data_IF_547982886983
#
_entry.id   IF_547982886983
#
_cell.length_a   1.000
_cell.length_b   1.000
_cell.length_c   1.000
_cell.angle_alpha   90.00
_cell.angle_beta   90.00
_cell.angle_gamma   90.00
#
_symmetry.space_group_name_H-M   'P 1'
#
loop_
_entity.id
_entity.type
_entity.pdbx_description
1 polymer ?
#
# COMPACT_ATOMS: atom_id res chain seq x y z
N UNK A 1 0.56 73.26 -49.66
CA UNK A 1 1.29 72.08 -48.37
C UNK A 1 -0.31 71.38 -48.14
N UNK A 2 -0.34 70.56 -49.00
CA UNK A 2 -1.70 69.82 -48.74
C UNK A 2 -1.22 67.97 -48.14
N UNK A 3 -1.14 67.84 -47.48
CA UNK A 3 -0.61 66.38 -47.08
C UNK A 3 -1.26 65.84 -45.47
N UNK A 4 -2.05 66.38 -45.49
CA UNK A 4 -3.06 66.30 -43.82
C UNK A 4 -4.23 65.56 -44.24
N UNK A 5 -4.76 65.83 -45.44
CA UNK A 5 -6.51 64.79 -45.63
C UNK A 5 -6.64 63.59 -46.37
N UNK A 6 -5.52 63.12 -47.16
CA UNK A 6 -5.16 61.73 -47.52
C UNK A 6 -5.22 60.42 -46.30
N UNK A 7 -4.69 60.81 -45.41
CA UNK A 7 -3.98 59.51 -44.14
C UNK A 7 -5.92 59.75 -43.57
N UNK A 8 -6.46 60.89 -42.99
CA UNK A 8 -7.46 60.46 -42.43
C UNK A 8 -8.70 59.84 -42.98
N UNK A 9 -8.39 59.47 -44.53
CA UNK A 9 -9.94 58.82 -45.37
C UNK A 9 -9.24 57.52 -45.54
N UNK A 10 -8.00 57.07 -45.62
CA UNK A 10 -7.32 55.71 -45.88
C UNK A 10 -7.25 55.22 -44.51
N UNK A 11 -7.21 55.29 -43.29
CA UNK A 11 -7.62 55.08 -42.04
C UNK A 11 -9.13 54.76 -41.74
N UNK A 12 -9.65 55.83 -42.05
CA UNK A 12 -11.50 55.65 -41.84
C UNK A 12 -11.86 54.46 -42.60
N UNK A 13 -11.60 54.34 -44.10
CA UNK A 13 -11.82 52.90 -44.94
C UNK A 13 -11.23 51.41 -44.08
N UNK A 14 -10.07 51.36 -43.59
CA UNK A 14 -9.35 50.28 -43.26
C UNK A 14 -10.13 50.10 -41.75
N UNK A 15 -10.65 50.99 -40.95
CA UNK A 15 -11.40 51.06 -39.62
C UNK A 15 -12.25 50.32 -40.07
N UNK A 16 -13.36 51.12 -40.88
CA UNK A 16 -14.64 50.64 -41.15
C UNK A 16 -14.46 48.92 -41.69
N UNK A 17 -13.15 48.58 -42.54
CA UNK A 17 -12.88 47.24 -43.00
C UNK A 17 -12.62 46.23 -41.87
N UNK A 18 -12.14 46.69 -41.27
CA UNK A 18 -11.79 46.41 -39.65
C UNK A 18 -13.07 45.97 -38.95
N UNK A 19 -13.61 47.03 -38.95
CA UNK A 19 -14.99 46.35 -37.54
C UNK A 19 -15.97 45.67 -38.45
N UNK A 20 -16.21 46.05 -39.77
CA UNK A 20 -17.16 44.85 -40.43
C UNK A 20 -16.94 43.66 -40.24
N UNK A 21 -14.88 43.71 -40.44
CA UNK A 21 -14.61 41.98 -39.99
C UNK A 21 -14.53 41.51 -38.98
N UNK A 22 -14.95 42.32 -37.39
CA UNK A 22 -14.64 42.17 -36.31
C UNK A 22 -16.61 41.88 -35.91
N UNK A 23 -17.43 42.34 -36.52
CA UNK A 23 -18.86 42.25 -36.45
C UNK A 23 -18.84 40.55 -37.43
N UNK A 24 -18.87 40.46 -38.34
CA UNK A 24 -19.01 39.15 -39.44
C UNK A 24 -17.84 38.31 -38.27
N UNK A 25 -17.35 38.21 -37.52
CA UNK A 25 -16.20 37.64 -36.74
C UNK A 25 -17.09 37.17 -35.35
N UNK A 26 -17.77 38.50 -34.29
CA UNK A 26 -18.56 38.20 -33.72
C UNK A 26 -19.98 37.57 -34.02
N UNK A 27 -20.42 37.70 -35.14
CA UNK A 27 -21.65 37.37 -35.44
C UNK A 27 -21.56 35.85 -35.55
N UNK A 28 -20.39 35.30 -36.45
CA UNK A 28 -19.58 34.09 -36.46
C UNK A 28 -19.66 33.32 -35.30
N UNK A 29 -18.88 33.89 -34.45
CA UNK A 29 -18.73 33.31 -33.08
C UNK A 29 -19.95 33.35 -32.25
N UNK A 30 -21.22 34.09 -32.48
CA UNK A 30 -21.96 34.57 -31.26
C UNK A 30 -22.93 33.43 -32.02
N UNK A 31 -23.13 33.20 -33.73
CA UNK A 31 -23.81 32.03 -33.85
C UNK A 31 -23.51 30.69 -33.94
N UNK A 32 -22.20 30.35 -33.69
CA UNK A 32 -21.91 28.96 -33.58
C UNK A 32 -21.88 28.74 -31.85
N UNK A 33 -22.25 29.71 -30.99
CA UNK A 33 -22.34 29.65 -29.69
C UNK A 33 -23.77 29.41 -29.66
N UNK A 34 -24.90 30.51 -30.26
CA UNK A 34 -26.09 29.73 -30.29
C UNK A 34 -26.56 28.49 -30.71
N UNK A 35 -26.27 28.68 -31.72
CA UNK A 35 -25.96 26.71 -32.29
C UNK A 35 -25.19 25.54 -31.68
N UNK A 36 -24.42 25.95 -30.67
CA UNK A 36 -24.80 24.60 -29.58
C UNK A 36 -23.49 24.31 -30.57
N UNK A 37 -22.71 24.95 -31.35
CA UNK A 37 -21.11 24.31 -31.77
C UNK A 37 -20.10 24.25 -30.74
N UNK A 38 -20.19 24.85 -30.41
CA UNK A 38 -18.74 24.92 -28.90
C UNK A 38 -19.21 24.38 -27.79
N UNK A 39 -18.42 23.41 -27.39
CA UNK A 39 -18.93 22.11 -26.55
C UNK A 39 -17.85 22.46 -25.61
N UNK A 40 -18.32 22.21 -24.38
CA UNK A 40 -18.05 22.15 -23.18
C UNK A 40 -16.08 21.63 -22.82
N UNK A 41 -15.37 22.37 -22.56
CA UNK A 41 -14.39 21.11 -21.48
C UNK A 41 -14.06 20.11 -20.86
N UNK A 42 -13.76 19.20 -21.04
CA UNK A 42 -14.32 17.94 -20.53
C UNK A 42 -12.71 17.09 -20.12
N UNK A 43 -13.20 16.02 -19.19
CA UNK A 43 -11.99 15.25 -18.62
C UNK A 43 -11.73 14.16 -19.49
N UNK A 44 -10.34 13.86 -19.96
CA UNK A 44 -9.90 12.80 -20.89
C UNK A 44 -9.22 11.94 -20.04
N UNK A 45 -8.56 12.22 -19.46
CA UNK A 45 -7.72 11.36 -18.21
C UNK A 45 -7.42 12.04 -17.16
N UNK A 46 -7.58 11.15 -16.10
CA UNK A 46 -6.99 11.08 -14.96
C UNK A 46 -5.88 10.26 -14.42
N UNK A 47 -4.39 10.46 -14.37
CA UNK A 47 -3.32 10.00 -13.56
C UNK A 47 -3.30 10.73 -12.08
N UNK A 48 -3.26 9.67 -11.15
CA UNK A 48 -2.76 9.94 -9.83
C UNK A 48 -1.35 9.15 -9.18
N UNK A 49 -0.66 9.93 -8.84
CA UNK A 49 0.19 9.20 -7.68
C UNK A 49 0.46 9.20 -6.54
N UNK A 50 1.17 8.81 -5.55
CA UNK A 50 1.74 9.45 -4.37
C UNK A 50 3.27 9.96 -4.64
N UNK A 51 3.04 11.16 -3.90
CA UNK A 51 4.44 12.00 -3.75
C UNK A 51 5.05 11.90 -2.55
N UNK A 52 5.70 13.27 -1.62
CA UNK A 52 6.04 12.97 -0.33
C UNK A 52 5.03 12.50 0.57
N UNK A 53 5.49 11.95 1.44
CA UNK A 53 4.83 11.02 2.59
C UNK A 53 4.95 11.91 3.87
N UNK A 54 4.46 12.40 4.90
CA UNK A 54 4.44 12.64 6.11
C UNK A 54 3.95 12.33 7.45
N UNK A 55 3.63 12.55 8.58
CA UNK A 55 2.88 11.89 9.61
C UNK A 55 1.69 12.72 9.53
N UNK A 56 1.27 14.10 9.22
CA UNK A 56 0.02 14.28 8.99
C UNK A 56 -0.58 14.54 7.66
N UNK A 57 0.40 13.98 6.84
CA UNK A 57 -0.08 14.67 5.45
C UNK A 57 0.83 13.45 4.32
N UNK A 58 -0.06 13.04 3.38
CA UNK A 58 0.20 12.34 1.74
C UNK A 58 -0.21 13.17 0.82
N UNK A 59 1.13 13.72 0.02
CA UNK A 59 0.95 14.28 -1.61
C UNK A 59 0.60 13.27 -2.56
N UNK A 60 -0.61 13.40 -3.19
CA UNK A 60 -1.44 13.39 -4.22
C UNK A 60 -0.97 13.99 -5.70
N UNK A 61 -0.11 13.65 -6.27
CA UNK A 61 0.27 14.02 -8.06
C UNK A 61 -0.91 14.09 -9.25
N UNK A 62 -1.16 14.74 -9.49
CA UNK A 62 -2.47 14.49 -10.57
C UNK A 62 -2.25 14.78 -11.76
N UNK A 63 -2.04 14.29 -12.73
CA UNK A 63 -2.19 14.75 -13.83
C UNK A 63 -3.24 14.54 -15.03
N UNK A 64 -3.91 15.84 -15.19
CA UNK A 64 -5.04 15.99 -15.44
C UNK A 64 -5.20 16.43 -17.19
N UNK A 65 -5.46 15.22 -17.95
CA UNK A 65 -6.02 15.63 -19.37
C UNK A 65 -7.25 16.21 -19.79
N UNK A 66 -7.53 17.79 -20.17
CA UNK A 66 -8.43 18.23 -20.55
C UNK A 66 -8.37 18.76 -21.99
N UNK A 67 -9.34 17.82 -22.55
CA UNK A 67 -10.25 18.12 -23.87
C UNK A 67 -10.89 19.43 -24.19
N UNK A 68 -10.08 20.03 -25.18
CA UNK A 68 -11.02 21.57 -25.21
C UNK A 68 -11.84 21.04 -26.81
N UNK A 69 -13.22 20.62 -27.12
CA UNK A 69 -13.37 20.74 -28.34
C UNK A 69 -13.43 21.88 -29.35
N UNK A 70 -13.31 23.17 -28.70
CA UNK A 70 -12.98 24.55 -29.15
C UNK A 70 -12.05 24.58 -30.28
N UNK A 71 -12.42 25.03 -31.76
CA UNK A 71 -10.94 25.68 -32.04
C UNK A 71 -10.32 26.83 -31.65
N UNK A 72 -10.81 27.55 -30.84
CA UNK A 72 -10.27 28.10 -30.12
C UNK A 72 -10.01 28.37 -28.54
N UNK A 73 -8.93 28.33 -27.93
CA UNK A 73 -8.12 28.00 -26.52
C UNK A 73 -9.11 28.97 -25.90
N UNK A 74 -9.20 28.54 -24.35
CA UNK A 74 -10.29 29.24 -23.45
C UNK A 74 -8.73 29.74 -22.54
N UNK A 75 -8.71 31.01 -22.00
CA UNK A 75 -7.85 31.61 -21.17
C UNK A 75 -7.78 31.24 -20.03
N UNK A 76 -6.64 31.43 -18.84
CA UNK A 76 -6.21 32.04 -17.62
C UNK A 76 -7.12 32.21 -16.54
N UNK A 77 -8.44 32.59 -17.16
CA UNK A 77 -9.76 33.09 -16.24
C UNK A 77 -10.68 32.75 -16.50
N UNK A 78 -11.21 31.23 -16.90
CA UNK A 78 -11.94 30.61 -17.27
C UNK A 78 -12.27 29.08 -17.74
N UNK A 79 -11.46 28.33 -16.50
CA UNK A 79 -11.53 27.10 -16.39
C UNK A 79 -11.19 26.84 -14.76
N UNK A 80 -12.04 26.25 -14.20
CA UNK A 80 -11.24 25.58 -12.63
C UNK A 80 -11.47 24.35 -13.14
N UNK A 81 -11.29 23.64 -11.85
CA UNK A 81 -11.53 22.13 -12.11
C UNK A 81 -11.07 22.03 -9.92
N UNK A 82 -12.03 21.51 -9.86
CA UNK A 82 -12.17 20.55 -8.86
C UNK A 82 -11.90 19.17 -8.43
N UNK A 83 -11.60 18.13 -7.74
CA UNK A 83 -11.06 16.82 -7.31
C UNK A 83 -10.98 16.96 -5.97
N UNK A 84 -11.61 15.14 -6.00
CA UNK A 84 -11.39 14.65 -4.82
C UNK A 84 -11.53 13.14 -5.25
N UNK A 85 -10.84 12.71 -4.43
CA UNK A 85 -10.26 11.26 -3.87
C UNK A 85 -11.33 10.87 -2.34
N UNK A 86 -11.73 9.37 -2.77
CA UNK A 86 -12.44 9.34 -1.95
C UNK A 86 -12.23 7.39 -1.81
N UNK A 87 -11.94 6.81 -0.48
CA UNK A 87 -11.35 5.62 -0.34
C UNK A 87 -12.81 4.67 0.38
N UNK A 88 -13.59 4.02 -0.34
CA UNK A 88 -15.14 3.48 0.72
C UNK A 88 -15.78 4.66 1.17
N UNK A 89 -15.68 5.51 0.08
CA UNK A 89 -16.79 6.78 1.11
C UNK A 89 -15.93 7.76 1.35
N UNK A 90 -15.00 7.70 2.13
CA UNK A 90 -14.16 8.18 2.80
C UNK A 90 -13.45 9.12 2.30
N UNK A 91 -13.58 10.84 2.42
CA UNK A 91 -12.52 11.60 1.28
C UNK A 91 -11.24 11.77 1.94
N UNK A 92 -10.65 10.96 1.04
CA UNK A 92 -9.05 11.53 1.18
C UNK A 92 -7.98 12.77 1.13
N UNK A 93 -8.96 12.92 -0.09
CA UNK A 93 -8.01 14.19 -0.49
C UNK A 93 -9.33 15.16 -1.62
N UNK A 94 -8.86 16.21 -1.08
CA UNK A 94 -9.97 17.38 -1.90
C UNK A 94 -9.27 18.46 -2.55
N UNK A 95 -9.09 18.79 -3.90
CA UNK A 95 -8.06 19.96 -4.49
C UNK A 95 -9.06 20.42 -5.57
N UNK A 96 -8.27 21.44 -6.11
CA UNK A 96 -8.69 22.26 -6.79
C UNK A 96 -7.88 23.22 -7.54
N UNK A 97 -8.21 23.04 -8.94
CA UNK A 97 -7.05 24.07 -9.78
C UNK A 97 -8.37 25.51 -10.57
N UNK A 98 -7.71 26.72 -10.07
CA UNK A 98 -8.71 27.71 -10.63
C UNK A 98 -7.49 28.23 -11.87
N UNK A 99 -8.39 29.12 -13.37
CA UNK A 99 -7.66 30.22 -13.48
C UNK A 99 -6.71 29.40 -14.64
N UNK A 100 -6.98 28.13 -15.24
CA UNK A 100 -6.50 26.94 -16.20
C UNK A 100 -6.16 27.20 -17.95
N UNK A 101 -5.68 27.63 -18.54
CA UNK A 101 -5.76 28.20 -19.79
C UNK A 101 -5.63 26.79 -20.65
N UNK A 102 -6.44 26.27 -21.53
CA UNK A 102 -7.01 24.99 -21.87
C UNK A 102 -6.82 25.56 -23.13
N UNK A 103 -5.86 25.28 -24.37
CA UNK A 103 -5.94 25.41 -25.59
C UNK A 103 -6.70 24.57 -26.30
N UNK A 104 -6.99 24.94 -27.94
CA UNK A 104 -7.84 23.62 -28.62
C UNK A 104 -7.02 22.29 -28.55
N UNK A 105 -8.05 21.13 -28.51
CA UNK A 105 -7.79 19.57 -28.11
C UNK A 105 -7.17 19.79 -26.37
N UNK A 106 -6.17 18.90 -26.68
CA UNK A 106 -5.73 18.60 -25.08
C UNK A 106 -5.09 18.88 -24.39
N UNK A 107 -4.93 18.84 -23.40
CA UNK A 107 -3.93 19.78 -22.49
C UNK A 107 -4.11 19.44 -21.02
N UNK A 108 -2.54 18.81 -20.66
CA UNK A 108 -2.18 18.21 -19.53
C UNK A 108 -2.20 19.75 -18.34
N UNK A 109 -2.73 18.48 -17.20
CA UNK A 109 -2.54 19.53 -16.04
C UNK A 109 -2.34 19.21 -15.06
N UNK A 110 -1.04 19.44 -14.28
CA UNK A 110 -0.22 19.11 -13.36
C UNK A 110 -0.90 19.31 -12.02
N UNK A 111 -1.62 18.54 -11.10
CA UNK A 111 -1.09 19.86 -9.80
C UNK A 111 -0.89 18.80 -8.63
N UNK A 112 -0.99 19.25 -7.30
CA UNK A 112 -0.56 18.27 -6.00
C UNK A 112 -2.09 18.70 -5.09
N UNK A 113 -2.48 17.36 -4.57
CA UNK A 113 -3.38 17.88 -3.42
C UNK A 113 -2.93 16.99 -2.30
N UNK A 114 -3.01 17.62 -0.98
CA UNK A 114 -2.91 16.98 0.21
C UNK A 114 -4.20 15.76 0.61
N UNK A 115 -3.83 14.43 1.22
CA UNK A 115 -4.50 13.50 1.70
C UNK A 115 -4.29 14.00 3.22
N UNK A 116 -5.05 13.79 3.69
CA UNK A 116 -5.08 14.31 5.35
C UNK A 116 -4.54 12.93 6.09
N UNK A 117 -4.01 12.18 6.76
CA UNK A 117 -3.61 11.12 7.27
C UNK A 117 -4.74 10.74 8.38
N UNK A 118 -5.08 11.91 9.39
CA UNK A 118 -6.42 11.38 9.88
C UNK A 118 -7.84 10.83 9.10
N UNK A 119 -7.60 10.83 8.13
CA UNK A 119 -8.44 10.17 6.81
C UNK A 119 -8.07 8.38 6.99
N UNK A 120 -6.91 8.07 7.05
CA UNK A 120 -6.73 6.55 7.18
C UNK A 120 -7.10 5.50 8.31
N UNK A 121 -7.08 6.00 9.47
CA UNK A 121 -8.17 4.80 10.33
C UNK A 121 -9.54 4.92 10.16
N UNK A 122 -10.35 5.74 9.63
CA UNK A 122 -11.49 5.66 9.52
C UNK A 122 -11.58 4.64 7.91
N UNK A 123 -11.04 5.09 7.01
CA UNK A 123 -10.82 4.60 6.05
C UNK A 123 -10.28 2.75 6.00
N UNK A 124 -9.48 2.45 6.85
CA UNK A 124 -8.80 1.03 7.12
C UNK A 124 -10.25 0.49 7.91
N UNK A 125 -11.09 1.24 8.74
CA UNK A 125 -12.23 0.62 9.54
C UNK A 125 -13.08 -0.03 8.02
N UNK A 126 -13.31 1.03 7.42
CA UNK A 126 -14.15 0.79 6.04
C UNK A 126 -13.90 -0.67 5.15
N UNK A 127 -12.42 -0.55 5.13
CA UNK A 127 -11.51 -1.40 4.26
C UNK A 127 -11.98 -2.56 4.94
N UNK A 128 -11.68 -3.30 6.17
CA UNK A 128 -11.66 -4.29 6.80
C UNK A 128 -13.30 -4.83 6.89
N UNK A 129 -13.81 -4.12 7.58
CA UNK A 129 -15.81 -4.07 7.29
C UNK A 129 -16.16 -4.05 5.97
N UNK A 130 -15.80 -4.22 4.70
CA UNK A 130 -16.16 -4.96 3.40
C UNK A 130 -15.01 -6.00 2.76
N UNK A 131 -14.58 -6.40 4.53
CA UNK A 131 -13.66 -8.09 3.70
C UNK A 131 -12.39 -7.42 2.83
N UNK A 132 -12.24 -6.44 3.17
CA UNK A 132 -10.50 -6.23 2.85
C UNK A 132 -10.77 -5.51 1.82
N UNK A 133 -12.07 -4.77 1.42
CA UNK A 133 -12.25 -4.29 -0.28
C UNK A 133 -12.33 -2.62 -0.01
N UNK A 134 -11.59 -2.40 -0.65
CA UNK A 134 -11.46 -0.84 -0.94
C UNK A 134 -12.00 -0.06 -2.38
N UNK A 135 -13.21 0.47 -2.62
CA UNK A 135 -13.25 1.32 -3.58
C UNK A 135 -12.82 2.85 -3.84
N UNK A 136 -11.34 2.82 -4.59
CA UNK A 136 -11.26 4.06 -4.94
C UNK A 136 -12.00 4.98 -5.88
N UNK A 137 -12.67 5.90 -5.28
CA UNK A 137 -13.29 6.65 -6.32
C UNK A 137 -12.83 8.28 -6.54
N UNK A 138 -13.04 8.75 -7.63
CA UNK A 138 -11.71 10.15 -8.29
C UNK A 138 -13.30 11.11 -9.07
N UNK A 139 -13.62 11.94 -8.33
CA UNK A 139 -14.60 12.65 -8.56
C UNK A 139 -13.91 13.90 -9.43
N UNK A 140 -13.57 14.23 -10.80
CA UNK A 140 -13.53 15.19 -11.23
C UNK A 140 -14.44 16.33 -12.33
N UNK A 141 -14.26 17.92 -11.71
CA UNK A 141 -15.52 18.42 -11.85
C UNK A 141 -14.41 19.64 -13.12
N UNK A 142 -14.81 20.00 -14.04
CA UNK A 142 -14.27 20.88 -14.83
C UNK A 142 -15.01 21.86 -15.28
N UNK A 143 -15.08 23.31 -15.06
CA UNK A 143 -16.46 23.92 -14.51
C UNK A 143 -15.74 25.37 -15.91
N UNK A 144 -16.54 25.68 -16.75
CA UNK A 144 -15.92 27.10 -17.96
C UNK A 144 -16.89 28.34 -17.14
N UNK A 145 -16.00 28.84 -16.77
CA UNK A 145 -16.77 30.29 -16.38
C UNK A 145 -17.39 31.62 -17.61
N UNK A 146 -16.22 31.30 -19.17
CA UNK A 146 -16.73 31.64 -20.10
C UNK A 146 -18.53 31.06 -20.61
N UNK A 147 -18.92 29.95 -20.61
CA UNK A 147 -19.91 29.08 -20.82
C UNK A 147 -20.61 29.14 -19.99
N UNK A 148 -20.66 29.79 -18.47
CA UNK A 148 -21.33 28.99 -17.35
C UNK A 148 -21.74 27.36 -17.21
N UNK A 149 -20.98 26.52 -17.46
CA UNK A 149 -21.36 24.97 -18.25
C UNK A 149 -20.14 24.18 -16.90
N UNK A 150 -20.49 23.36 -16.63
CA UNK A 150 -19.33 22.27 -16.21
C UNK A 150 -19.81 20.24 -16.75
N UNK A 151 -18.24 20.08 -16.44
CA UNK A 151 -18.45 18.56 -16.69
C UNK A 151 -18.00 17.48 -16.44
N UNK A 152 -18.74 16.50 -15.13
CA UNK A 152 -18.43 15.65 -14.65
C UNK A 152 -17.33 14.47 -14.81
N UNK A 153 -16.38 13.92 -14.31
CA UNK A 153 -16.50 12.58 -14.82
C UNK A 153 -15.89 12.27 -13.08
N UNK A 154 -16.52 10.99 -12.85
CA UNK A 154 -16.00 9.77 -12.26
C UNK A 154 -15.23 8.10 -12.34
N UNK A 155 -14.15 8.08 -11.83
CA UNK A 155 -13.36 7.14 -12.26
C UNK A 155 -13.38 6.35 -10.84
N UNK A 156 -14.35 4.50 -10.96
CA UNK A 156 -12.91 4.06 -9.92
C UNK A 156 -13.05 3.00 -10.26
N UNK A 157 -11.77 2.28 -8.73
CA UNK A 157 -11.23 1.20 -9.18
C UNK A 157 -11.61 0.29 -8.06
N UNK A 158 -11.26 -0.96 -7.77
CA UNK A 158 -11.14 -1.83 -6.33
C UNK A 158 -10.09 -2.44 -6.25
N UNK A 159 -9.22 -2.18 -5.18
CA UNK A 159 -8.39 -2.89 -4.34
C UNK A 159 -9.06 -3.90 -3.24
N UNK A 160 -8.09 -4.93 -3.76
CA UNK A 160 -8.35 -6.18 -2.32
C UNK A 160 -7.15 -6.82 -1.52
N UNK A 161 -6.86 -6.95 -0.39
CA UNK A 161 -5.86 -7.55 -0.01
C UNK A 161 -6.43 -8.34 1.02
N UNK A 162 -6.01 -9.18 1.38
CA UNK A 162 -5.86 -10.84 2.50
C UNK A 162 -4.94 -10.35 3.81
N UNK A 163 -4.74 -10.16 4.37
CA UNK A 163 -4.28 -10.13 5.53
C UNK A 163 -4.02 -10.51 6.73
N UNK A 164 -5.20 -11.87 6.78
CA UNK A 164 -5.61 -12.50 7.35
C UNK A 164 -5.97 -14.15 7.06
N UNK A 165 -6.10 -13.77 5.68
CA UNK A 165 -6.41 -15.51 5.01
C UNK A 165 -5.32 -16.27 5.07
N UNK A 166 -4.04 -15.81 4.93
CA UNK A 166 -2.73 -16.91 4.96
C UNK A 166 -2.66 -17.10 6.77
N UNK A 167 -3.23 -16.75 7.58
CA UNK A 167 -2.98 -17.23 8.75
C UNK A 167 -4.04 -18.59 9.27
N UNK A 168 -5.33 -19.04 8.08
CA UNK A 168 -5.34 -19.81 8.44
C UNK A 168 -4.80 -21.38 7.40
N UNK A 169 -4.49 -22.09 8.62
CA UNK A 169 -3.56 -23.06 8.13
C UNK A 169 -3.53 -24.96 8.77
N UNK A 170 -3.96 -25.59 8.12
CA UNK A 170 -4.35 -27.31 9.07
C UNK A 170 -2.68 -27.70 9.12
N UNK A 171 -1.08 -27.37 8.60
CA UNK A 171 -0.08 -27.54 9.06
C UNK A 171 0.31 -28.08 10.10
N UNK A 172 0.21 -29.29 10.78
CA UNK A 172 0.84 -29.34 12.31
C UNK A 172 2.10 -29.04 12.38
N UNK A 173 2.20 -28.04 13.57
CA UNK A 173 3.64 -27.25 13.89
C UNK A 173 3.98 -27.91 15.29
N UNK A 174 5.21 -28.24 15.72
CA UNK A 174 5.91 -28.45 17.24
C UNK A 174 6.04 -27.51 17.62
N UNK A 175 5.76 -27.36 18.94
CA UNK A 175 6.09 -25.88 19.96
C UNK A 175 7.51 -26.90 20.88
N UNK A 176 8.41 -25.91 20.52
CA UNK A 176 9.28 -26.60 21.57
C UNK A 176 9.69 -25.57 22.51
N UNK A 177 10.12 -26.14 24.21
CA UNK A 177 10.24 -25.42 25.26
C UNK A 177 12.10 -25.30 24.64
N UNK A 178 12.74 -25.49 24.30
CA UNK A 178 14.14 -25.67 24.79
C UNK A 178 14.57 -25.46 26.15
N UNK A 179 13.99 -26.10 27.03
CA UNK A 179 14.26 -25.82 28.50
C UNK A 179 14.51 -27.41 28.66
N UNK A 180 15.85 -27.14 29.61
CA UNK A 180 16.44 -28.31 30.48
C UNK A 180 15.60 -28.78 31.28
N UNK A 181 15.12 -30.60 31.00
CA UNK A 181 14.97 -31.65 31.47
C UNK A 181 13.21 -31.48 31.18
N UNK A 182 12.90 -30.61 29.81
CA UNK A 182 11.77 -31.05 29.68
C UNK A 182 11.65 -31.36 27.77
N UNK A 183 10.94 -32.96 27.75
CA UNK A 183 11.07 -33.29 26.42
C UNK A 183 10.48 -32.45 25.59
N UNK A 184 10.86 -32.32 24.27
CA UNK A 184 10.33 -31.46 23.15
C UNK A 184 9.83 -32.46 21.50
N UNK A 185 8.65 -31.89 21.11
CA UNK A 185 7.68 -30.94 21.82
C UNK A 185 7.06 -30.65 22.95
N UNK A 186 6.98 -30.06 23.27
CA UNK A 186 6.00 -30.01 24.30
C UNK A 186 4.17 -30.07 24.02
N UNK A 187 4.08 -28.96 22.98
CA UNK A 187 2.85 -29.25 22.96
C UNK A 187 2.92 -29.43 20.68
N UNK A 188 1.46 -29.04 20.02
CA UNK A 188 1.66 -29.10 18.86
C UNK A 188 0.53 -28.41 18.66
N UNK A 189 0.71 -27.87 17.34
CA UNK A 189 -0.58 -26.76 17.20
C UNK A 189 -0.96 -27.23 15.55
N UNK A 190 -2.37 -28.00 15.86
CA UNK A 190 -2.48 -28.68 14.79
C UNK A 190 -2.98 -27.91 13.23
N UNK A 191 -3.80 -26.89 14.15
CA UNK A 191 -4.54 -25.89 12.96
C UNK A 191 -5.09 -24.37 13.75
N UNK A 192 -4.32 -23.35 12.64
CA UNK A 192 -4.46 -21.86 13.20
C UNK A 192 -5.91 -21.77 12.16
N UNK A 193 -6.54 -20.91 12.68
CA UNK A 193 -7.51 -20.06 12.11
C UNK A 193 -8.05 -19.11 12.43
N UNK A 194 -7.96 -17.86 11.90
CA UNK A 194 -7.59 -16.01 11.68
C UNK A 194 -9.08 -15.45 11.10
N UNK A 195 -9.87 -14.80 11.94
CA UNK A 195 -10.44 -13.59 11.20
C UNK A 195 -11.07 -11.97 11.55
N UNK A 196 -11.38 -11.50 10.89
CA UNK A 196 -11.51 -9.78 11.83
C UNK A 196 -12.60 -10.22 12.65
N UNK A 197 -12.81 -9.62 13.62
CA UNK A 197 -13.59 -9.03 14.66
C UNK A 197 -14.36 -7.88 14.57
N UNK A 198 -15.05 -7.81 15.46
CA UNK A 198 -15.60 -6.40 15.40
C UNK A 198 -14.84 -4.96 15.03
N UNK A 199 -14.60 -4.37 14.11
CA UNK A 199 -14.09 -3.39 14.10
C UNK A 199 -14.39 -2.10 15.16
N UNK A 200 -13.99 -1.35 15.40
CA UNK A 200 -14.32 -0.12 16.21
C UNK A 200 -13.24 1.21 15.37
N UNK A 201 -13.53 2.23 15.91
CA UNK A 201 -12.74 3.39 15.53
C UNK A 201 -11.50 3.47 16.47
N UNK A 202 -11.24 2.70 17.46
CA UNK A 202 -10.35 2.59 18.40
C UNK A 202 -9.16 1.37 18.63
N UNK A 203 -10.04 -0.15 17.66
CA UNK A 203 -9.16 -0.96 17.05
C UNK A 203 -9.47 -1.93 16.24
N UNK A 204 -8.75 -2.60 15.72
CA UNK A 204 -9.20 -3.52 14.70
C UNK A 204 -8.35 -5.19 15.23
N UNK A 205 -9.85 -5.49 16.15
CA UNK A 205 -9.65 -7.05 16.72
C UNK A 205 -9.42 -7.85 15.12
N UNK A 206 -8.38 -9.11 15.66
CA UNK A 206 -8.67 -10.04 15.04
C UNK A 206 -8.79 -11.40 16.08
N UNK A 207 -9.91 -12.15 15.94
CA UNK A 207 -10.29 -13.21 16.26
C UNK A 207 -9.02 -14.39 15.99
N UNK A 208 -8.06 -14.96 16.62
CA UNK A 208 -7.54 -16.43 16.51
C UNK A 208 -7.88 -17.41 17.25
N UNK A 209 -8.33 -18.73 16.75
CA UNK A 209 -8.07 -20.14 17.21
C UNK A 209 -7.35 -20.83 17.00
N UNK A 210 -6.60 -21.55 17.70
CA UNK A 210 -5.42 -23.02 17.80
C UNK A 210 -5.91 -23.78 18.29
N UNK A 211 -5.80 -25.07 17.40
CA UNK A 211 -5.95 -26.60 17.74
C UNK A 211 -4.89 -26.92 18.36
N UNK A 212 -4.59 -27.20 19.61
CA UNK A 212 -3.06 -27.59 20.39
C UNK A 212 -3.52 -28.91 20.56
N UNK A 213 -2.61 -29.83 20.23
CA UNK A 213 -2.45 -31.13 21.16
C UNK A 213 -1.46 -31.16 22.10
N UNK A 214 -1.91 -31.91 23.09
CA UNK A 214 -0.56 -32.47 23.98
C UNK A 214 -0.03 -33.72 23.78
N UNK A 215 1.14 -33.96 23.17
CA UNK A 215 1.76 -35.44 23.01
C UNK A 215 1.91 -36.18 24.38
N UNK A 216 1.84 -35.40 25.41
CA UNK A 216 2.48 -35.97 26.64
C UNK A 216 0.95 -36.66 27.71
N UNK A 217 1.62 -37.67 28.52
CA UNK A 217 0.79 -38.50 29.40
C UNK A 217 0.03 -37.54 30.51
N UNK A 218 0.80 -36.44 30.88
CA UNK A 218 -0.15 -35.49 31.62
C UNK A 218 -0.34 -34.53 31.06
N UNK A 219 -1.51 -33.87 31.75
CA UNK A 219 -2.08 -32.40 31.28
C UNK A 219 -1.75 -31.04 31.90
N UNK A 220 -1.36 -30.24 30.33
CA UNK A 220 -0.73 -28.98 30.70
C UNK A 220 -1.67 -27.81 30.93
N UNK A 221 -1.25 -27.12 31.68
CA UNK A 221 -2.00 -25.59 31.70
C UNK A 221 -1.57 -24.62 30.78
N UNK A 222 -2.06 -23.99 30.01
CA UNK A 222 -1.41 -22.78 29.16
C UNK A 222 -2.38 -21.86 30.37
N UNK A 223 -1.67 -20.59 30.91
CA UNK A 223 -1.80 -19.87 32.14
C UNK A 223 -2.12 -18.59 30.91
N UNK A 224 -1.11 -18.47 30.26
CA UNK A 224 -1.16 -16.70 29.34
C UNK A 224 -0.56 -17.44 27.87
N UNK A 225 -1.04 -16.80 26.92
CA UNK A 225 -0.53 -16.28 25.81
C UNK A 225 -1.01 -15.21 25.33
N UNK A 226 0.21 -14.16 24.99
CA UNK A 226 1.18 -12.81 24.69
C UNK A 226 1.25 -13.02 23.10
N UNK A 227 1.17 -11.86 22.72
CA UNK A 227 1.04 -11.66 21.62
C UNK A 227 1.85 -10.05 21.20
N UNK A 228 2.74 -9.66 20.09
CA UNK A 228 2.92 -8.11 19.94
C UNK A 228 2.89 -8.55 18.37
N UNK A 229 1.91 -7.37 17.39
CA UNK A 229 1.66 -7.36 16.01
C UNK A 229 2.31 -6.10 16.14
N UNK A 230 3.09 -6.09 15.11
CA UNK A 230 3.81 -4.93 13.82
C UNK A 230 3.86 -5.05 12.55
N UNK A 231 3.48 -3.99 11.40
CA UNK A 231 3.48 -3.84 10.38
C UNK A 231 4.12 -2.94 9.97
N UNK A 232 5.26 -2.93 9.31
CA UNK A 232 6.49 -2.07 8.68
C UNK A 232 7.11 -2.25 9.97
N UNK A 233 7.55 -2.67 11.01
CA UNK A 233 8.21 -2.36 12.30
C UNK A 233 7.47 -1.36 13.42
N UNK A 234 5.88 -0.66 12.92
CA UNK A 234 5.42 0.07 13.66
C UNK A 234 5.00 -0.95 15.07
N UNK A 235 4.97 -0.32 15.64
CA UNK A 235 3.92 -1.37 16.72
C UNK A 235 2.63 -0.96 16.92
N UNK A 236 2.00 -2.24 16.70
CA UNK A 236 0.45 -1.92 16.58
C UNK A 236 -0.61 -2.04 17.56
N UNK A 237 -0.13 -3.12 18.25
CA UNK A 237 -0.26 -3.50 19.53
C UNK A 237 -0.25 -4.79 20.71
N UNK A 238 -0.05 -4.93 21.53
CA UNK A 238 0.31 -6.25 21.85
C UNK A 238 -0.72 -6.52 23.67
N UNK A 239 -0.14 -7.75 23.85
CA UNK A 239 -1.34 -7.89 25.03
C UNK A 239 -1.15 -9.28 24.85
N UNK A 240 -2.49 -10.15 25.80
CA UNK A 240 -2.28 -11.30 26.26
C UNK A 240 -3.86 -12.17 26.40
N UNK A 241 -3.61 -13.19 26.81
CA UNK A 241 -4.97 -13.48 27.34
C UNK A 241 -5.13 -13.57 28.61
N UNK A 242 -6.13 -13.44 29.15
CA UNK A 242 -7.15 -13.40 30.55
C UNK A 242 -7.22 -15.00 30.91
N UNK A 243 -7.66 -15.91 30.01
CA UNK A 243 -8.00 -17.28 30.23
C UNK A 243 -7.03 -18.29 30.49
N UNK A 244 -7.16 -18.65 31.52
CA UNK A 244 -6.34 -20.54 30.93
C UNK A 244 -6.84 -21.59 30.14
N UNK A 245 -6.20 -22.21 30.24
CA UNK A 245 -6.68 -23.03 29.08
C UNK A 245 -5.70 -24.92 29.86
N UNK A 246 -6.68 -26.16 29.84
CA UNK A 246 -6.15 -27.11 30.14
C UNK A 246 -6.43 -27.97 29.02
N UNK A 247 -4.73 -28.08 28.95
CA UNK A 247 -4.73 -29.20 27.52
C UNK A 247 -4.85 -30.62 28.06
N UNK A 248 -5.67 -31.36 27.77
CA UNK A 248 -5.70 -32.90 28.25
C UNK A 248 -4.59 -33.62 27.82
N UNK A 249 -4.35 -34.82 28.70
CA UNK A 249 -3.12 -35.52 27.90
C UNK A 249 -3.63 -36.28 26.71
N UNK A 250 -2.69 -36.70 25.82
CA UNK A 250 -3.29 -37.21 24.58
C UNK A 250 -4.56 -36.74 24.20
N UNK A 251 -4.83 -35.43 24.42
CA UNK A 251 -5.69 -34.65 23.83
C UNK A 251 -5.81 -33.56 23.46
N UNK A 252 -6.68 -32.92 22.48
CA UNK A 252 -6.35 -31.65 22.32
C UNK A 252 -7.59 -30.60 23.04
N UNK A 253 -7.21 -29.24 22.31
CA UNK A 253 -8.02 -27.95 23.46
C UNK A 253 -7.60 -26.84 22.14
N UNK A 254 -8.60 -26.55 21.73
CA UNK A 254 -9.20 -25.14 21.09
C UNK A 254 -9.16 -23.91 22.05
N UNK A 255 -7.50 -23.20 21.90
CA UNK A 255 -7.42 -22.07 22.35
C UNK A 255 -7.82 -20.60 21.56
N UNK A 256 -8.63 -19.91 22.04
CA UNK A 256 -8.93 -18.65 21.58
C UNK A 256 -8.03 -17.08 22.03
N UNK A 257 -7.57 -16.50 21.21
CA UNK A 257 -7.09 -15.48 21.24
C UNK A 257 -7.58 -14.26 20.59
N UNK A 258 -7.79 -13.02 21.06
CA UNK A 258 -7.94 -12.05 20.26
C UNK A 258 -6.77 -10.80 20.42
N UNK A 259 -5.80 -10.46 19.24
CA UNK A 259 -5.35 -9.70 19.20
C UNK A 259 -5.99 -8.07 18.49
N UNK A 260 -5.02 -7.11 19.03
CA UNK A 260 -6.13 -5.87 18.47
C UNK A 260 -5.27 -5.01 18.14
N UNK A 261 -5.14 -4.66 16.91
CA UNK A 261 -4.84 -3.45 16.10
C UNK A 261 -5.16 -1.90 16.83
N UNK A 262 -4.25 -1.04 17.47
CA UNK A 262 -4.71 0.26 17.56
C UNK A 262 -4.85 0.77 16.41
N UNK A 263 -6.11 1.57 16.08
CA UNK A 263 -6.23 2.01 15.31
C UNK A 263 -5.62 3.66 14.76
N UNK A 264 -5.17 4.35 16.71
CA UNK A 264 -4.17 5.38 16.48
C UNK A 264 -3.03 5.37 15.50
N UNK A 265 -2.24 4.07 15.33
CA UNK A 265 -0.60 3.92 14.94
C UNK A 265 -0.98 3.79 13.04
N UNK A 266 -1.95 3.72 12.55
CA UNK A 266 -2.24 3.60 11.46
C UNK A 266 -1.70 4.35 10.31
N UNK A 267 -2.02 5.71 10.94
CA UNK A 267 -1.37 6.86 10.48
C UNK A 267 0.27 7.18 10.25
N UNK A 268 1.17 6.10 11.25
CA UNK A 268 2.61 5.92 11.10
C UNK A 268 2.60 5.01 10.11
N UNK A 269 1.97 3.71 10.01
CA UNK A 269 1.75 2.93 9.44
C UNK A 269 1.93 3.50 8.25
N UNK A 270 1.00 3.74 7.85
CA UNK A 270 0.63 4.70 6.22
C UNK A 270 2.00 5.30 6.03
N UNK A 271 2.58 6.00 6.56
CA UNK A 271 4.17 6.83 6.11
C UNK A 271 5.07 5.05 5.57
N UNK A 272 4.89 4.91 6.51
CA UNK A 272 6.14 3.30 6.15
C UNK A 272 5.37 2.64 5.17
N UNK A 273 4.33 2.16 4.67
CA UNK A 273 3.87 1.67 3.74
C UNK A 273 3.97 2.73 2.29
N UNK A 274 3.85 3.63 2.42
CA UNK A 274 4.31 4.62 1.20
C UNK A 274 5.54 4.81 0.94
N UNK A 275 6.81 4.48 1.97
CA UNK A 275 7.70 4.79 1.83
C UNK A 275 8.87 3.57 1.51
N UNK A 276 9.22 3.79 0.01
CA UNK A 276 10.38 2.89 -0.61
C UNK A 276 10.96 2.46 0.05
N UNK A 277 11.34 3.24 0.58
CA UNK A 277 12.99 3.20 1.81
C UNK A 277 12.64 2.36 2.89
N UNK A 278 11.72 1.56 3.32
CA UNK A 278 11.16 1.04 4.56
C UNK A 278 11.30 -0.42 3.87
N UNK A 279 10.19 -0.60 2.97
CA UNK A 279 9.53 -1.73 2.99
C UNK A 279 9.48 -2.19 1.03
N UNK A 280 9.40 -0.92 0.35
CA UNK A 280 9.14 -0.36 -0.77
C UNK A 280 7.75 0.51 -1.30
N UNK A 281 7.03 0.56 -2.48
CA UNK A 281 6.23 1.78 -2.78
C UNK A 281 4.79 0.72 -2.51
N UNK A 282 4.46 1.45 -1.29
CA UNK A 282 3.10 0.52 -1.16
C UNK A 282 2.93 -0.99 -0.71
N UNK A 283 3.79 -1.31 -0.13
CA UNK A 283 4.14 -2.64 0.47
C UNK A 283 4.02 -2.50 2.16
N UNK A 284 3.74 -3.35 2.82
CA UNK A 284 3.78 -3.74 4.28
C UNK A 284 3.76 -5.08 4.34
N UNK A 285 4.50 -5.58 5.56
CA UNK A 285 4.65 -6.79 5.97
C UNK A 285 4.01 -6.34 7.51
N UNK A 286 2.98 -7.46 7.68
CA UNK A 286 1.95 -7.81 8.58
C UNK A 286 2.95 -8.54 9.74
N UNK A 287 3.55 -8.53 10.68
CA UNK A 287 3.97 -9.49 11.78
C UNK A 287 3.24 -9.65 12.97
N UNK A 288 3.26 -11.03 13.58
CA UNK A 288 2.33 -11.50 14.90
C UNK A 288 3.23 -12.25 15.18
N UNK A 289 3.72 -12.44 16.52
CA UNK A 289 4.59 -13.18 17.25
C UNK A 289 3.62 -13.33 18.77
N UNK A 290 4.33 -14.51 18.85
CA UNK A 290 3.75 -15.03 20.10
C UNK A 290 4.62 -15.83 20.84
N UNK A 291 4.11 -15.73 22.03
CA UNK A 291 4.42 -16.43 23.33
C UNK A 291 3.50 -17.41 24.34
N UNK A 292 3.59 -18.15 24.73
CA UNK A 292 2.86 -18.92 25.66
C UNK A 292 3.92 -19.42 27.18
N UNK A 293 2.74 -19.02 28.18
CA UNK A 293 3.25 -19.25 29.45
C UNK A 293 2.51 -20.54 29.66
N UNK A 294 3.42 -21.75 29.88
CA UNK A 294 2.73 -23.30 30.18
C UNK A 294 3.32 -23.55 31.59
N UNK A 295 2.71 -23.80 32.91
CA UNK A 295 2.64 -24.49 33.82
C UNK A 295 2.52 -26.11 33.65
N UNK A 296 3.80 -26.55 34.51
CA UNK A 296 3.66 -27.63 34.54
C UNK A 296 3.25 -28.51 35.32
N UNK A 297 2.71 -30.00 35.76
CA UNK A 297 2.07 -30.55 36.85
C UNK A 297 2.91 -30.30 37.96
N UNK A 298 4.57 -29.71 38.36
CA UNK A 298 5.16 -29.74 39.76
C UNK A 298 4.67 -28.69 39.86
N UNK A 299 4.10 -27.12 39.23
CA UNK A 299 3.67 -25.89 39.61
C UNK A 299 4.43 -25.19 38.85
N UNK A 300 5.57 -25.49 38.20
CA UNK A 300 6.59 -24.40 37.37
C UNK A 300 6.32 -24.08 36.50
N UNK A 301 6.40 -23.14 36.35
CA UNK A 301 5.68 -22.10 34.98
C UNK A 301 7.58 -21.91 34.03
N UNK A 302 7.12 -21.90 32.85
CA UNK A 302 7.96 -21.38 31.87
C UNK A 302 7.21 -21.07 30.53
N UNK A 303 8.03 -19.81 29.72
CA UNK A 303 7.79 -18.85 28.81
C UNK A 303 8.22 -19.49 27.53
N UNK A 304 7.56 -19.96 26.74
CA UNK A 304 7.64 -20.65 25.28
C UNK A 304 7.04 -19.52 24.43
N UNK A 305 8.55 -18.85 23.15
CA UNK A 305 8.15 -18.31 21.93
C UNK A 305 8.00 -19.50 21.20
N UNK A 306 6.78 -19.06 20.69
CA UNK A 306 6.32 -19.63 19.70
C UNK A 306 6.38 -19.41 18.57
N UNK A 307 7.69 -19.26 18.24
CA UNK A 307 8.49 -18.84 16.90
C UNK A 307 7.98 -19.98 15.25
N UNK A 308 7.64 -20.67 15.55
CA UNK A 308 7.49 -21.56 14.47
C UNK A 308 5.30 -21.35 14.36
N UNK A 309 4.61 -20.30 15.16
CA UNK A 309 3.91 -19.77 14.72
C UNK A 309 3.44 -18.41 14.34
N UNK A 310 4.51 -17.73 15.02
CA UNK A 310 4.87 -16.51 14.03
C UNK A 310 3.93 -16.10 12.87
N UNK A 311 3.10 -15.42 12.59
CA UNK A 311 2.49 -14.94 11.29
C UNK A 311 3.27 -13.72 10.64
N UNK A 312 3.76 -13.80 9.36
CA UNK A 312 4.25 -13.10 8.66
C UNK A 312 3.46 -13.02 7.31
N UNK A 313 3.00 -11.54 7.30
CA UNK A 313 2.35 -11.99 5.56
C UNK A 313 2.74 -10.17 4.55
N UNK A 314 3.19 -10.62 3.62
CA UNK A 314 3.51 -9.35 2.79
C UNK A 314 2.39 -9.06 1.66
N UNK A 315 2.16 -7.41 1.38
CA UNK A 315 0.87 -7.25 0.86
C UNK A 315 1.26 -5.73 0.20
N UNK A 316 1.09 -6.20 -1.10
CA UNK A 316 1.42 -4.98 -1.77
C UNK A 316 -0.30 -4.27 -2.43
N UNK A 317 -0.01 -2.83 -2.56
CA UNK A 317 -1.57 -2.62 -3.10
C UNK A 317 -0.85 -1.38 -4.36
N UNK A 318 -1.89 -1.04 -5.21
CA UNK A 318 -1.65 0.14 -5.92
C UNK A 318 -2.96 0.44 -6.07
N UNK A 319 -3.51 1.36 -5.41
CA UNK A 319 -4.34 2.21 -5.14
C UNK A 319 -4.44 3.08 -6.23
N UNK A 320 -3.75 4.00 -6.64
CA UNK A 320 -3.48 4.59 -8.16
C UNK A 320 -3.39 4.45 -9.87
N UNK A 321 -3.08 3.13 -9.95
CA UNK A 321 -2.82 2.44 -10.91
C UNK A 321 -1.43 3.24 -11.56
N UNK A 322 -0.52 3.33 -10.50
CA UNK A 322 1.09 4.05 -10.66
C UNK A 322 1.83 2.87 -11.53
N UNK A 323 1.56 1.67 -11.66
CA UNK A 323 2.14 1.20 -12.32
C UNK A 323 3.50 0.45 -11.19
N UNK A 324 2.93 -0.34 -10.14
CA UNK A 324 4.36 -0.98 -9.56
C UNK A 324 5.58 -0.80 -10.05
N UNK A 325 6.34 -0.86 -9.79
CA UNK A 325 7.70 -0.80 -9.93
C UNK A 325 8.48 -1.97 -9.65
N UNK A 326 7.73 -2.98 -10.58
CA UNK A 326 8.53 -4.33 -10.58
C UNK A 326 10.05 -4.09 -11.47
N UNK A 327 10.96 -4.35 -10.80
CA UNK A 327 12.44 -3.90 -10.23
C UNK A 327 12.74 -5.40 -10.95
N UNK A 328 12.61 -5.08 -12.72
CA UNK A 328 13.12 -5.76 -13.83
C UNK A 328 13.38 -5.24 -15.22
N UNK A 329 14.18 -4.90 -15.60
CA UNK A 329 14.14 -3.97 -17.03
C UNK A 329 13.18 -4.69 -18.22
N UNK A 330 12.17 -4.58 -18.52
CA UNK A 330 11.86 -3.99 -19.87
C UNK A 330 10.59 -2.91 -20.18
N UNK A 331 11.03 -1.91 -20.45
CA UNK A 331 9.73 -0.68 -20.79
C UNK A 331 9.24 -1.74 -22.27
N UNK A 332 8.12 -1.91 -22.53
CA UNK A 332 6.98 -1.98 -23.52
C UNK A 332 6.17 -1.12 -23.27
N UNK A 333 5.88 -0.25 -23.66
CA UNK A 333 4.70 0.43 -23.99
C UNK A 333 3.69 -0.38 -24.53
N UNK A 334 2.74 -0.47 -23.81
CA UNK A 334 0.69 -1.03 -24.52
C UNK A 334 -0.13 0.14 -24.05
N UNK A 335 0.23 0.85 -25.03
CA UNK A 335 -1.32 1.56 -25.40
C UNK A 335 -2.58 0.68 -25.32
N UNK A 336 -3.57 0.33 -24.64
CA UNK A 336 -4.63 -0.67 -24.77
C UNK A 336 -5.65 0.59 -25.30
N UNK A 337 -5.75 0.43 -27.18
CA UNK A 337 -6.62 0.89 -27.67
C UNK A 337 -8.02 -0.07 -27.75
N UNK A 338 -9.07 0.11 -27.10
CA UNK A 338 -10.24 -0.78 -27.05
C UNK A 338 -11.21 -0.25 -28.77
N UNK A 339 -10.77 -1.44 -29.65
CA UNK A 339 -11.68 -1.26 -30.58
C UNK A 339 -12.25 -2.97 -30.77
N UNK A 340 -13.37 -3.01 -31.07
CA UNK A 340 -14.17 -4.40 -31.17
C UNK A 340 -14.98 -4.32 -32.43
N UNK A 341 -15.02 -5.71 -32.79
CA UNK A 341 -15.78 -6.25 -33.88
C UNK A 341 -15.65 -7.70 -34.01
N UNK A 342 -16.57 -8.13 -33.42
CA UNK A 342 -17.14 -9.45 -34.29
C UNK A 342 -17.11 -9.45 -35.61
N UNK A 343 -16.58 -11.03 -36.02
CA UNK A 343 -17.25 -11.69 -37.13
C UNK A 343 -16.83 -13.13 -36.65
N UNK A 344 -17.79 -14.33 -37.22
CA UNK A 344 -17.17 -15.56 -36.75
C UNK A 344 -16.97 -16.29 -38.22
N UNK A 345 -16.55 -17.96 -37.89
CA UNK A 345 -15.90 -18.56 -39.29
C UNK A 345 -15.45 -19.82 -38.92
N UNK A 346 -16.19 -21.09 -38.57
CA UNK A 346 -16.11 -22.47 -38.66
C UNK A 346 -15.05 -22.81 -40.62
N UNK A 347 -14.47 -23.55 -39.96
CA UNK A 347 -14.07 -24.76 -40.99
C UNK A 347 -12.39 -25.44 -41.00
N UNK A 348 -13.02 -26.79 -40.29
CA UNK A 348 -12.38 -28.38 -40.63
C UNK A 348 -11.21 -28.43 -41.44
N UNK A 349 -10.17 -29.13 -41.05
CA UNK A 349 -10.04 -30.67 -41.50
C UNK A 349 -8.76 -30.60 -42.56
N UNK A 350 -7.51 -31.81 -42.15
CA UNK A 350 -6.94 -32.44 -43.02
C UNK A 350 -5.49 -32.43 -43.98
N UNK A 351 -4.66 -33.11 -43.84
CA UNK A 351 -3.94 -34.62 -43.43
C UNK A 351 -2.88 -35.10 -43.99
N UNK A 352 -2.13 -35.43 -43.63
CA UNK A 352 -0.93 -36.52 -44.16
C UNK A 352 0.17 -35.94 -44.87
N UNK A 353 1.29 -36.55 -44.92
CA UNK A 353 1.90 -37.56 -44.89
C UNK A 353 3.20 -37.01 -44.94
N UNK A 354 4.56 -37.79 -44.14
CA UNK A 354 5.35 -38.54 -44.43
C UNK A 354 7.04 -38.67 -44.83
N UNK A 355 8.04 -38.96 -44.07
CA UNK A 355 9.23 -39.62 -44.35
C UNK A 355 10.39 -38.55 -45.23
N UNK A 356 11.58 -38.83 -44.70
CA UNK A 356 12.90 -39.99 -44.73
C UNK A 356 13.78 -39.41 -44.13
N UNK A 357 14.41 -40.72 -43.58
CA UNK A 357 15.70 -40.83 -43.17
C UNK A 357 16.29 -40.10 -42.23
N UNK A 358 17.25 -41.11 -41.24
CA UNK A 358 17.46 -42.24 -41.08
C UNK A 358 18.76 -42.88 -40.60
N UNK A 359 18.80 -43.57 -39.54
CA UNK A 359 20.49 -44.77 -39.81
C UNK A 359 21.26 -44.31 -38.28
N UNK A 360 20.86 -44.64 -37.39
CA UNK A 360 21.63 -45.65 -36.78
C UNK A 360 23.68 -44.96 -36.44
N UNK A 361 24.09 -45.36 -35.18
CA UNK A 361 24.54 -46.31 -34.12
C UNK A 361 25.32 -46.08 -33.17
N UNK A 362 25.26 -46.28 -31.91
CA UNK A 362 25.83 -47.17 -30.59
C UNK A 362 27.38 -45.73 -30.93
N UNK A 363 27.63 -45.92 -28.90
CA UNK A 363 28.95 -45.70 -28.59
C UNK A 363 29.24 -45.96 -26.91
N UNK A 364 28.92 -46.84 -26.14
CA UNK A 364 29.44 -46.85 -25.00
C UNK A 364 30.70 -46.45 -24.72
N UNK A 365 30.74 -45.62 -23.30
CA UNK A 365 31.40 -46.06 -22.30
C UNK A 365 33.39 -46.48 -21.97
N UNK A 366 34.27 -45.81 -21.00
CA UNK A 366 35.10 -45.60 -20.07
C UNK A 366 36.59 -45.32 -20.47
N UNK A 367 36.33 -44.41 -19.66
CA UNK A 367 37.60 -44.25 -18.54
C UNK A 367 38.85 -43.35 -18.35
N UNK A 368 39.34 -43.16 -17.72
CA UNK A 368 40.83 -42.87 -17.11
C UNK A 368 41.58 -41.25 -17.31
N UNK A 369 42.09 -40.66 -16.81
CA UNK A 369 42.63 -40.97 -15.32
C UNK A 369 43.52 -39.97 -14.43
N UNK A 370 43.76 -39.25 -13.17
CA UNK A 370 45.08 -39.25 -12.87
C UNK A 370 45.20 -37.48 -12.85
N UNK A 371 45.48 -37.24 -11.17
CA UNK A 371 45.65 -37.55 -10.18
C UNK A 371 46.11 -36.02 -9.58
N UNK A 372 45.93 -36.25 -8.16
CA UNK A 372 46.13 -35.74 -7.15
C UNK A 372 47.67 -34.71 -6.93
N UNK A 373 47.78 -33.80 -6.14
CA UNK A 373 48.33 -33.57 -4.55
C UNK A 373 48.13 -32.96 -3.65
N UNK A 374 47.76 -33.45 -2.70
CA UNK A 374 48.16 -33.08 -1.32
C UNK A 374 49.27 -32.32 -0.88
N UNK A 375 49.31 -31.34 -0.16
CA UNK A 375 48.56 -31.04 1.59
C UNK A 375 49.57 -30.44 2.37
N UNK A 376 48.96 -30.18 3.78
CA UNK A 376 50.21 -29.67 5.06
C UNK A 376 50.28 -28.23 5.32
N UNK A 377 50.37 -27.45 6.49
CA UNK A 377 49.52 -27.83 7.88
C UNK A 377 50.08 -27.01 8.50
N UNK A 378 49.34 -27.43 9.65
CA UNK A 378 50.26 -26.53 10.93
C UNK A 378 50.33 -24.77 11.41
N UNK A 379 49.28 -24.62 12.40
CA UNK A 379 49.57 -23.52 13.56
C UNK A 379 50.56 -22.90 13.99
N UNK A 380 50.16 -21.92 14.90
CA UNK A 380 50.72 -21.10 15.82
C UNK A 380 50.12 -19.52 15.76
N UNK A 381 50.26 -19.02 17.29
CA UNK A 381 50.01 -19.16 18.47
C UNK A 381 50.70 -17.73 18.77
N UNK A 382 50.59 -17.06 19.79
CA UNK A 382 50.44 -16.52 20.88
C UNK A 382 50.69 -14.83 20.47
N UNK A 383 49.80 -14.09 21.03
CA UNK A 383 49.85 -13.58 23.15
C UNK A 383 50.78 -12.27 23.11
N UNK A 384 50.41 -11.61 23.81
CA UNK A 384 50.88 -10.34 24.64
C UNK A 384 50.83 -8.70 24.54
N UNK A 385 49.73 -8.24 25.40
CA UNK A 385 49.35 -8.17 26.39
C UNK A 385 50.17 -6.53 26.95
N UNK A 386 49.35 -5.83 27.71
CA UNK A 386 49.46 -4.86 28.53
C UNK A 386 49.93 -3.40 28.33
N UNK A 387 49.67 -2.11 29.17
CA UNK A 387 49.35 -2.07 30.35
C UNK A 387 48.73 -0.45 30.82
N UNK A 388 47.83 0.08 31.19
CA UNK A 388 47.65 1.34 32.00
C UNK A 388 47.57 2.59 31.23
N UNK A 389 46.79 3.58 32.39
CA UNK A 389 46.63 5.19 32.43
C UNK A 389 45.16 5.04 32.76
N UNK A 390 45.90 5.47 33.94
CA UNK A 390 44.29 5.82 35.01
C UNK A 390 44.31 7.56 35.20
N UNK A 391 42.76 8.50 35.26
CA UNK A 391 42.99 9.43 35.99
C UNK A 391 41.62 9.48 35.98
N UNK A 392 41.68 9.64 37.26
CA UNK A 392 40.31 10.20 38.58
C UNK A 392 40.45 12.13 38.99
N UNK A 393 39.28 12.08 39.08
CA UNK A 393 38.87 13.23 39.72
C UNK A 393 37.74 14.14 39.08
N UNK A 394 36.72 14.20 39.54
CA UNK A 394 35.81 14.08 41.21
C UNK A 394 35.29 15.81 41.66
N UNK A 395 34.43 15.65 41.70
CA UNK A 395 33.54 16.85 42.54
C UNK A 395 33.05 17.82 42.14
N UNK A 396 31.76 18.31 42.05
CA UNK A 396 30.68 19.14 43.39
C UNK A 396 29.54 20.23 42.49
N UNK A 397 28.78 20.38 42.79
CA UNK A 397 28.00 20.34 44.26
C UNK A 397 26.62 21.08 43.94
N UNK A 398 25.88 20.64 44.93
CA UNK A 398 24.23 21.51 45.32
C UNK A 398 23.35 21.03 44.94
N UNK A 399 22.18 20.21 45.94
CA UNK A 399 21.70 20.31 46.92
C UNK A 399 20.33 21.07 47.18
N UNK A 400 19.12 21.05 47.14
CA UNK A 400 18.57 20.44 47.95
C UNK A 400 17.00 20.23 48.04
N UNK A 401 16.47 19.29 48.99
CA UNK A 401 14.83 19.62 49.40
C UNK A 401 13.81 19.45 48.52
N UNK A 402 13.04 18.09 48.92
CA UNK A 402 12.31 18.02 49.91
C UNK A 402 10.46 17.85 50.30
N UNK A 403 10.37 16.04 50.87
CA UNK A 403 9.70 15.86 51.72
C UNK A 403 7.69 15.68 50.91
N UNK A 404 7.12 15.24 51.25
CA UNK A 404 5.81 14.53 51.08
C UNK A 404 5.36 15.15 52.63
N UNK A 405 3.91 15.05 52.34
CA UNK A 405 2.94 14.68 53.77
C UNK A 405 2.24 13.99 53.28
N UNK A 406 1.71 12.97 54.26
CA UNK A 406 1.30 12.14 54.44
C UNK A 406 0.11 12.69 55.43
N UNK A 407 -1.16 12.84 55.49
CA UNK A 407 -2.56 12.79 56.30
C UNK A 407 -3.53 12.38 56.16
N UNK A 408 -4.24 11.58 57.40
CA UNK A 408 -5.49 10.82 57.21
C UNK A 408 -6.34 11.60 58.00
N UNK A 409 -7.12 11.07 58.12
CA UNK A 409 -8.45 11.51 58.57
C UNK A 409 -9.19 12.77 58.52
N UNK A 410 -10.67 11.80 57.93
CA UNK A 410 -11.67 12.91 57.46
C UNK A 410 -12.59 12.13 57.10
#
# INVERSE_FOLDING_TARGET
MALNGLVSALTAGKLRVALVGLLVVAAAVGGAFALGVLGVPSVAAVNNSFGDVTTETTVVETDLVVSNPNPVGVGLDGVSVNYTVSMNDVEMARGGREGIGVASGNSSIAFETALANDAIPPWWTSHVRNGERTTVAIDATVTSDLLGRSADLTRTREIETDLIGAFASEETRPVNADAPLVDDPVLYVNETRGRWGTVSEAETPIEMEFDVYNPNLEPYVVTEIGYDVTMNGVAMGSGSTEEEYVIPSHGSETVELTAALRNERLDEWWVTHLDESVNGHQVSDLRIEFYAVVELPTGEEFTVPLDALTYEETIETDIFDEGLHRGDGTSADRSSGDDGSDDGGTATDGDETASDDGTTDDGDNTTDGSGDTSGDDTTDGGSGDGTSGDNTSDDGSGDDDGLLPLSADG
#
